data_IF_352304743303
#
_entry.id   IF_352304743303
#
_cell.length_a   1.000
_cell.length_b   1.000
_cell.length_c   1.000
_cell.angle_alpha   90.00
_cell.angle_beta   90.00
_cell.angle_gamma   90.00
#
_symmetry.space_group_name_H-M   'P 1'
#
loop_
_entity.id
_entity.type
_entity.pdbx_description
1 polymer ?
#
# COMPACT_ATOMS: atom_id res chain seq x y z
N UNK A 1 32.26 2.84 -6.26
CA UNK A 1 31.27 2.57 -5.06
C UNK A 1 31.32 3.74 -4.47
N UNK A 2 30.32 5.19 -4.73
CA UNK A 2 29.83 6.34 -4.20
C UNK A 2 28.96 6.94 -5.16
N UNK A 3 27.83 6.32 -4.06
CA UNK A 3 26.58 6.41 -4.82
C UNK A 3 24.89 6.34 -3.61
N UNK A 4 25.63 5.59 -2.60
CA UNK A 4 24.70 5.26 -1.30
C UNK A 4 24.59 6.75 -0.22
N UNK A 5 24.31 7.57 -0.92
CA UNK A 5 24.14 9.03 -0.14
C UNK A 5 22.69 9.60 -0.50
N UNK A 6 21.69 8.54 -0.22
CA UNK A 6 20.05 9.30 -0.50
C UNK A 6 19.84 9.71 0.85
N UNK A 7 19.71 10.92 0.85
CA UNK A 7 18.51 12.14 0.48
C UNK A 7 17.58 11.75 1.75
N UNK A 8 17.57 10.51 2.88
CA UNK A 8 17.09 11.06 3.61
C UNK A 8 16.07 12.33 4.53
N UNK A 9 16.37 13.13 3.87
CA UNK A 9 15.94 14.43 4.77
C UNK A 9 15.91 15.94 3.83
N UNK A 10 16.21 15.90 2.57
CA UNK A 10 16.41 17.20 2.21
C UNK A 10 15.16 17.60 1.01
N UNK A 11 14.44 16.88 0.74
CA UNK A 11 13.05 17.05 -0.39
C UNK A 11 11.68 17.47 0.41
N UNK A 12 11.66 17.31 1.77
CA UNK A 12 10.44 17.80 2.43
C UNK A 12 10.73 19.27 3.00
N UNK A 13 11.28 19.75 2.88
CA UNK A 13 12.26 20.95 3.84
C UNK A 13 11.90 22.16 2.44
N UNK A 14 11.96 21.73 1.19
CA UNK A 14 11.76 22.98 -0.16
C UNK A 14 10.33 23.09 -0.17
N UNK A 15 9.07 22.20 0.20
CA UNK A 15 8.00 22.59 -0.23
C UNK A 15 7.47 23.09 0.85
N UNK A 16 7.43 23.31 2.45
CA UNK A 16 6.90 24.00 3.52
C UNK A 16 6.31 25.34 3.49
N UNK A 17 7.06 26.04 2.44
CA UNK A 17 6.79 27.85 1.54
C UNK A 17 5.78 27.70 0.87
N UNK A 18 4.98 26.84 0.19
CA UNK A 18 3.65 26.91 -0.42
C UNK A 18 2.55 26.50 -0.34
N UNK A 19 1.92 25.95 0.68
CA UNK A 19 1.34 25.28 0.99
C UNK A 19 0.24 26.06 2.08
N UNK A 20 0.58 26.79 2.86
CA UNK A 20 -0.16 27.67 3.59
C UNK A 20 -0.81 28.71 2.92
N UNK A 21 -2.17 28.82 2.74
CA UNK A 21 -3.61 29.52 1.69
C UNK A 21 -3.89 29.31 0.33
N UNK A 22 -4.38 28.36 0.20
CA UNK A 22 -5.83 28.62 -1.01
C UNK A 22 -7.03 28.13 -0.29
N UNK A 23 -7.40 29.12 0.19
CA UNK A 23 -9.25 28.85 0.35
C UNK A 23 -9.81 28.02 -0.52
N UNK A 24 -10.72 27.34 0.22
CA UNK A 24 -11.41 26.03 -0.73
C UNK A 24 -12.77 27.06 -1.09
N UNK A 25 -12.89 27.71 -1.96
CA UNK A 25 -13.67 28.51 -2.34
C UNK A 25 -13.33 28.79 -4.30
N UNK A 26 -13.84 27.98 -5.25
CA UNK A 26 -13.82 27.66 -6.77
C UNK A 26 -13.38 26.28 -7.22
N UNK A 27 -13.92 25.08 -6.41
CA UNK A 27 -13.71 23.82 -7.37
C UNK A 27 -15.75 23.89 -7.99
N UNK A 28 -15.52 24.26 -9.37
CA UNK A 28 -16.77 23.81 -10.10
C UNK A 28 -17.08 22.77 -9.89
N UNK A 29 -18.64 21.72 -10.13
CA UNK A 29 -18.70 20.39 -10.14
C UNK A 29 -18.30 20.34 -11.62
N UNK A 30 -17.34 19.31 -11.62
CA UNK A 30 -17.22 18.90 -12.65
C UNK A 30 -17.73 17.54 -12.12
N UNK A 31 -18.40 17.05 -13.63
CA UNK A 31 -18.65 15.52 -13.96
C UNK A 31 -18.11 14.42 -12.59
N UNK A 32 -18.38 14.09 -11.97
CA UNK A 32 -18.93 13.72 -10.44
C UNK A 32 -17.83 11.81 -10.99
N UNK A 33 -18.41 11.67 -12.36
CA UNK A 33 -17.35 10.55 -12.78
C UNK A 33 -15.82 10.44 -13.21
N UNK A 34 -15.12 9.68 -12.17
CA UNK A 34 -13.51 9.68 -12.52
C UNK A 34 -13.06 8.39 -13.05
N UNK A 35 -12.52 8.33 -14.29
CA UNK A 35 -12.02 7.19 -15.08
C UNK A 35 -10.52 7.32 -14.93
N UNK A 36 -10.05 6.28 -14.56
CA UNK A 36 -8.34 5.63 -14.77
C UNK A 36 -8.44 4.67 -15.15
N UNK A 37 -7.25 5.13 -16.74
CA UNK A 37 -6.61 3.57 -16.89
C UNK A 37 -5.14 3.38 -16.36
N UNK A 38 -4.67 2.30 -15.97
CA UNK A 38 -3.37 2.27 -15.76
C UNK A 38 -2.69 0.62 -16.43
N UNK A 39 -1.67 0.76 -16.78
CA UNK A 39 -0.97 -0.20 -16.89
C UNK A 39 0.90 -0.42 -16.47
N UNK A 40 0.40 -1.34 -15.38
CA UNK A 40 1.92 -1.09 -14.88
C UNK A 40 2.75 -2.78 -14.34
N UNK A 41 3.64 -2.67 -13.60
CA UNK A 41 4.37 -4.04 -13.68
C UNK A 41 4.31 -4.05 -12.16
N UNK A 42 4.65 -4.82 -10.81
CA UNK A 42 4.39 -4.98 -9.42
C UNK A 42 5.09 -6.20 -8.81
N UNK A 43 5.60 -6.52 -8.37
CA UNK A 43 6.32 -7.82 -7.60
C UNK A 43 5.44 -7.94 -7.40
N UNK A 44 5.23 -9.66 -7.08
CA UNK A 44 4.28 -10.30 -5.73
C UNK A 44 5.09 -11.33 -4.63
N UNK A 45 4.13 -10.46 -3.75
CA UNK A 45 4.94 -11.69 -2.31
C UNK A 45 3.65 -12.95 -2.71
N UNK A 46 3.80 -13.57 -2.02
CA UNK A 46 2.78 -15.06 -1.24
C UNK A 46 1.87 -14.38 -0.44
N UNK A 47 0.64 -15.05 -0.80
CA UNK A 47 -0.47 -15.12 0.04
C UNK A 47 -0.78 -15.64 1.07
N UNK A 48 -0.10 -15.89 1.70
CA UNK A 48 0.28 -17.05 3.00
C UNK A 48 2.09 -16.96 3.38
N UNK A 49 1.80 -16.39 4.92
CA UNK A 49 3.44 -16.53 5.54
C UNK A 49 4.02 -17.92 5.02
N UNK A 50 5.21 -17.97 5.27
CA UNK A 50 6.38 -18.92 5.55
C UNK A 50 6.07 -19.46 7.03
N UNK A 51 6.80 -20.50 7.23
CA UNK A 51 7.24 -21.17 8.22
C UNK A 51 7.92 -20.05 8.88
N UNK A 52 8.65 -19.10 8.70
CA UNK A 52 9.13 -17.69 9.55
C UNK A 52 8.27 -16.63 10.13
N UNK A 53 6.82 -17.14 9.34
CA UNK A 53 6.24 -15.87 9.79
C UNK A 53 5.80 -14.95 8.49
N UNK A 54 6.73 -14.88 7.33
CA UNK A 54 7.00 -13.61 6.51
C UNK A 54 6.60 -14.00 4.93
N UNK A 55 6.10 -12.76 4.55
CA UNK A 55 5.65 -12.98 3.19
C UNK A 55 6.69 -12.83 2.29
N UNK A 56 6.96 -14.08 1.16
CA UNK A 56 8.26 -13.89 0.36
C UNK A 56 8.08 -13.69 -0.68
N UNK A 57 8.85 -13.11 -1.51
CA UNK A 57 8.89 -13.33 -2.93
C UNK A 57 8.18 -13.68 -3.62
N UNK A 58 7.13 -14.43 -5.06
CA UNK A 58 6.97 -15.25 -5.69
C UNK A 58 6.94 -15.01 -6.92
N UNK A 59 6.93 -13.45 -7.70
CA UNK A 59 7.47 -13.03 -8.77
C UNK A 59 7.24 -12.06 -9.20
N UNK A 60 6.35 -11.33 -10.25
CA UNK A 60 5.73 -10.28 -10.66
C UNK A 60 4.15 -10.35 -11.40
N UNK A 61 3.39 -9.26 -11.24
CA UNK A 61 2.44 -9.76 -12.15
C UNK A 61 2.95 -7.93 -13.27
N UNK A 62 2.20 -8.58 -14.38
CA UNK A 62 1.64 -7.20 -15.62
C UNK A 62 0.07 -7.15 -15.25
N UNK A 63 0.10 -5.34 -15.55
CA UNK A 63 -1.31 -5.25 -14.69
C UNK A 63 -1.80 -4.22 -15.88
N UNK A 64 -3.25 -4.81 -16.43
CA UNK A 64 -3.95 -3.04 -17.06
C UNK A 64 -5.38 -3.19 -15.96
N UNK A 65 -5.67 -1.90 -16.11
CA UNK A 65 -6.22 -1.87 -15.04
C UNK A 65 -7.34 -0.55 -15.49
N UNK A 66 -8.98 -0.37 -15.43
CA UNK A 66 -9.53 0.79 -14.99
C UNK A 66 -10.33 0.42 -13.87
N UNK A 67 -9.97 1.38 -13.62
CA UNK A 67 -10.83 2.32 -12.35
C UNK A 67 -11.84 3.18 -12.36
N UNK A 68 -13.18 3.22 -12.48
CA UNK A 68 -14.58 4.31 -12.55
C UNK A 68 -14.97 4.38 -10.51
N UNK A 69 -15.13 5.91 -10.30
CA UNK A 69 -15.59 5.88 -9.17
C UNK A 69 -16.50 7.49 -9.78
N UNK A 70 -17.71 6.94 -8.99
CA UNK A 70 -18.92 7.78 -9.15
C UNK A 70 -19.27 8.18 -7.55
N UNK A 71 -19.03 9.37 -7.13
CA UNK A 71 -19.19 10.03 -6.23
C UNK A 71 -20.75 11.39 -6.23
N UNK A 72 -22.00 10.26 -6.54
CA UNK A 72 -23.17 11.25 -6.64
C UNK A 72 -24.51 11.22 -5.21
N UNK A 73 -24.97 12.54 -4.85
CA UNK A 73 -25.84 12.48 -3.41
C UNK A 73 -26.04 11.59 -3.02
N UNK A 74 -24.74 11.45 -2.36
CA UNK A 74 -24.37 10.80 -1.19
C UNK A 74 -24.44 8.54 -0.97
N UNK A 75 -24.07 8.43 -2.77
CA UNK A 75 -23.70 6.96 -2.96
C UNK A 75 -22.58 7.06 -3.71
N UNK A 76 -21.48 6.34 -3.19
CA UNK A 76 -20.54 6.20 -3.62
C UNK A 76 -20.92 4.43 -4.43
N UNK A 77 -20.29 4.56 -5.80
CA UNK A 77 -20.25 3.58 -6.63
C UNK A 77 -18.76 3.40 -7.41
N UNK A 78 -17.81 1.78 -7.06
CA UNK A 78 -16.62 2.21 -7.91
C UNK A 78 -16.85 1.04 -8.39
N UNK A 79 -15.82 0.79 -9.79
CA UNK A 79 -16.21 -0.33 -10.74
C UNK A 79 -14.94 -0.58 -10.85
N UNK A 80 -14.39 -1.65 -10.93
CA UNK A 80 -13.07 -2.10 -10.79
C UNK A 80 -12.78 -3.02 -12.22
N UNK A 81 -12.33 -3.31 -13.27
CA UNK A 81 -12.12 -4.05 -14.35
C UNK A 81 -10.47 -4.32 -14.30
N UNK A 82 -9.67 -5.44 -14.28
CA UNK A 82 -8.42 -5.51 -14.23
C UNK A 82 -8.26 -7.13 -15.02
N UNK A 83 -6.83 -6.84 -15.85
CA UNK A 83 -6.56 -8.26 -16.50
C UNK A 83 -4.95 -7.98 -15.62
N UNK A 84 -4.62 -9.32 -15.48
CA UNK A 84 -3.36 -9.84 -14.37
C UNK A 84 -2.65 -10.75 -14.81
N UNK A 85 -1.09 -10.50 -15.80
CA UNK A 85 -0.28 -12.09 -16.14
C UNK A 85 0.77 -11.69 -14.74
N UNK A 86 0.49 -12.92 -14.46
CA UNK A 86 1.35 -13.55 -12.99
C UNK A 86 2.50 -14.93 -13.97
N UNK A 87 3.80 -14.19 -13.19
CA UNK A 87 5.09 -14.66 -13.64
C UNK A 87 5.69 -14.90 -12.61
N UNK A 88 6.41 -15.88 -12.38
CA UNK A 88 7.12 -16.59 -11.38
C UNK A 88 8.83 -15.38 -11.18
N UNK A 89 9.82 -16.06 -10.34
CA UNK A 89 10.99 -15.02 -10.51
C UNK A 89 11.66 -15.13 -11.43
N UNK A 90 11.53 -15.94 -12.33
CA UNK A 90 12.32 -16.94 -13.86
C UNK A 90 12.04 -16.53 -14.70
N UNK A 91 10.86 -15.09 -14.89
CA UNK A 91 10.05 -14.44 -15.75
C UNK A 91 9.32 -15.53 -16.50
N UNK A 92 8.86 -16.79 -16.10
CA UNK A 92 8.03 -17.49 -16.84
C UNK A 92 6.60 -17.22 -16.36
N UNK A 93 5.68 -16.94 -17.44
CA UNK A 93 4.26 -16.93 -17.51
C UNK A 93 3.49 -18.14 -16.82
N UNK A 94 2.86 -18.06 -15.51
CA UNK A 94 1.62 -18.88 -14.34
C UNK A 94 0.57 -18.77 -15.48
N UNK A 95 -0.25 -17.64 -15.36
CA UNK A 95 -1.51 -17.45 -15.50
C UNK A 95 -2.28 -16.07 -15.36
N UNK A 96 -3.09 -15.62 -15.92
CA UNK A 96 -4.03 -14.18 -16.36
C UNK A 96 -4.86 -14.42 -15.84
N UNK A 97 -5.42 -13.65 -14.70
CA UNK A 97 -6.16 -13.19 -14.24
C UNK A 97 -7.42 -12.01 -14.18
N UNK A 98 -8.23 -12.41 -15.15
CA UNK A 98 -9.00 -11.07 -15.30
C UNK A 98 -10.38 -11.34 -14.19
N UNK A 99 -10.90 -9.81 -13.76
CA UNK A 99 -11.36 -9.57 -12.51
C UNK A 99 -12.14 -8.35 -13.06
N UNK A 100 -13.99 -8.32 -12.52
CA UNK A 100 -14.51 -7.21 -12.73
C UNK A 100 -15.25 -7.20 -11.36
N UNK A 101 -15.31 -6.58 -10.58
CA UNK A 101 -15.83 -5.84 -9.63
C UNK A 101 -16.65 -4.53 -9.09
N UNK A 102 -17.74 -4.54 -8.67
CA UNK A 102 -18.65 -3.21 -8.54
C UNK A 102 -19.05 -2.97 -7.51
N UNK A 103 -18.71 -2.37 -7.03
CA UNK A 103 -19.15 -1.82 -5.01
C UNK A 103 -19.81 -0.51 -5.35
N UNK A 104 -21.07 -0.94 -4.61
CA UNK A 104 -22.12 -0.02 -4.04
C UNK A 104 -22.50 0.65 -2.96
N UNK A 105 -21.92 1.44 -2.30
CA UNK A 105 -22.35 1.99 -0.67
C UNK A 105 -23.13 3.10 -0.60
N UNK A 106 -24.08 3.64 -0.28
CA UNK A 106 -24.52 4.48 0.47
C UNK A 106 -23.94 5.16 1.39
N UNK A 107 -23.31 6.42 1.37
CA UNK A 107 -23.14 7.06 2.96
C UNK A 107 -23.38 7.11 3.90
N UNK A 108 -25.14 7.28 3.81
CA UNK A 108 -25.63 7.68 4.60
C UNK A 108 -26.22 7.09 5.55
N UNK A 109 -26.66 5.72 4.80
CA UNK A 109 -27.09 4.27 5.25
C UNK A 109 -26.13 3.39 6.09
N UNK A 110 -24.73 3.49 5.26
CA UNK A 110 -24.04 2.24 5.62
C UNK A 110 -24.26 1.28 4.65
N UNK A 111 -25.42 0.94 4.10
CA UNK A 111 -25.51 -0.41 3.08
C UNK A 111 -24.52 -0.11 1.61
N UNK A 112 -24.53 -1.43 1.52
CA UNK A 112 -23.60 -1.70 0.25
C UNK A 112 -23.98 -2.82 -0.22
N UNK A 113 -23.84 -2.76 -1.28
CA UNK A 113 -23.53 -4.22 -2.77
C UNK A 113 -22.59 -4.55 -3.03
N UNK A 114 -21.99 -5.72 -3.60
CA UNK A 114 -21.02 -5.99 -4.34
C UNK A 114 -20.96 -7.06 -5.63
N UNK A 115 -20.80 -6.70 -6.55
CA UNK A 115 -20.29 -7.73 -7.61
C UNK A 115 -19.24 -7.91 -7.67
N UNK A 116 -18.65 -9.39 -8.02
CA UNK A 116 -17.34 -10.17 -7.87
C UNK A 116 -17.34 -11.05 -9.17
N UNK A 117 -16.75 -10.80 -10.22
CA UNK A 117 -16.42 -11.54 -11.18
C UNK A 117 -15.12 -11.79 -11.35
N UNK A 118 -14.55 -13.29 -11.35
CA UNK A 118 -13.27 -13.80 -11.71
C UNK A 118 -13.14 -14.94 -12.72
N UNK A 119 -12.08 -14.58 -13.90
CA UNK A 119 -11.72 -16.04 -14.72
C UNK A 119 -10.11 -15.97 -14.49
N UNK A 120 -9.84 -17.38 -14.60
CA UNK A 120 -8.14 -17.34 -14.98
C UNK A 120 -8.01 -17.67 -16.07
N UNK A 121 -6.80 -17.47 -17.07
CA UNK A 121 -6.46 -17.87 -18.08
C UNK A 121 -5.35 -18.53 -18.45
N UNK A 122 -4.81 -19.56 -19.11
CA UNK A 122 -3.49 -20.48 -18.93
C UNK A 122 -3.34 -19.07 -20.54
N UNK A 123 -3.16 -18.40 -20.74
CA UNK A 123 -2.72 -17.60 -21.74
C UNK A 123 -2.48 -16.00 -21.41
N UNK A 124 -1.06 -15.34 -21.47
CA UNK A 124 -1.24 -13.60 -21.65
C UNK A 124 -1.84 -12.86 -22.35
N UNK A 125 -2.97 -11.69 -21.48
CA UNK A 125 -3.68 -11.16 -21.96
C UNK A 125 -2.96 -9.61 -21.99
N UNK A 126 -2.14 -9.51 -20.96
CA UNK A 126 -1.45 -7.77 -21.14
C UNK A 126 -0.34 -8.15 -22.24
N UNK A 127 -0.21 -7.31 -23.20
CA UNK A 127 0.35 -7.04 -23.86
C UNK A 127 1.47 -6.27 -23.36
N UNK A 128 2.59 -7.24 -23.32
CA UNK A 128 3.85 -5.95 -22.95
C UNK A 128 4.48 -4.97 -24.37
N UNK A 129 3.57 -4.06 -23.45
CA UNK A 129 4.63 -2.77 -24.18
C UNK A 129 6.31 -2.74 -23.73
N UNK A 130 6.80 -2.16 -25.13
CA UNK A 130 8.26 -2.09 -24.94
C UNK A 130 8.41 -1.02 -23.61
N UNK A 131 9.09 -1.44 -22.39
CA UNK A 131 9.11 -0.68 -21.18
C UNK A 131 8.53 -1.18 -19.86
N UNK A 132 7.55 -2.21 -20.04
CA UNK A 132 6.92 -2.44 -19.29
C UNK A 132 7.84 -4.54 -18.82
N UNK A 133 8.95 -4.01 -18.82
CA UNK A 133 10.05 -4.95 -18.01
C UNK A 133 10.39 -4.86 -16.91
N UNK A 134 9.50 -4.79 -16.29
CA UNK A 134 10.14 -5.14 -14.35
C UNK A 134 11.62 -6.05 -14.73
N UNK A 135 12.20 -5.16 -14.96
CA UNK A 135 13.73 -6.16 -14.81
C UNK A 135 13.78 -6.70 -13.30
N UNK A 136 14.82 -7.89 -13.18
CA UNK A 136 14.58 -8.49 -11.84
C UNK A 136 15.14 -7.51 -10.07
N UNK A 137 15.37 -6.29 -10.78
CA UNK A 137 15.54 -4.85 -9.87
C UNK A 137 15.02 -4.14 -9.88
N UNK A 138 13.93 -4.13 -10.37
CA UNK A 138 12.99 -3.07 -10.41
C UNK A 138 11.25 -3.54 -9.98
N UNK A 139 11.23 -2.97 -8.63
CA UNK A 139 10.04 -3.68 -7.63
C UNK A 139 8.80 -3.18 -8.49
N UNK A 140 8.72 -2.09 -8.86
CA UNK A 140 7.29 -1.51 -9.92
C UNK A 140 7.44 -0.73 -10.51
N UNK A 141 6.94 -0.67 -12.04
CA UNK A 141 6.92 0.30 -12.86
C UNK A 141 5.21 0.02 -13.53
N UNK A 142 5.69 1.76 -13.62
CA UNK A 142 4.07 2.34 -14.21
C UNK A 142 4.23 3.00 -15.81
N UNK A 143 4.18 3.06 -16.61
CA UNK A 143 3.81 3.56 -17.98
C UNK A 143 2.61 4.70 -17.95
N UNK A 144 3.03 5.96 -18.67
CA UNK A 144 2.46 6.70 -18.65
C UNK A 144 1.48 6.58 -20.04
N UNK A 145 0.35 6.58 -20.30
CA UNK A 145 -0.47 5.86 -21.54
C UNK A 145 -0.49 7.43 -22.20
N UNK A 146 -0.36 7.03 -23.59
CA UNK A 146 -1.67 8.29 -24.37
C UNK A 146 -2.97 8.17 -24.45
N UNK A 147 -3.78 8.82 -25.05
CA UNK A 147 -5.35 8.82 -24.69
C UNK A 147 -5.64 7.54 -25.96
N UNK A 148 -4.87 7.42 -27.07
CA UNK A 148 -5.34 6.34 -27.69
C UNK A 148 -4.80 5.22 -27.06
N UNK A 149 -3.82 5.14 -26.00
CA UNK A 149 -3.39 3.70 -25.41
C UNK A 149 -4.73 3.38 -24.62
N UNK A 150 -5.03 4.52 -23.72
CA UNK A 150 -6.07 4.51 -22.76
C UNK A 150 -7.16 3.76 -23.37
N UNK A 151 -7.51 4.00 -24.24
CA UNK A 151 -8.25 3.61 -25.18
C UNK A 151 -8.41 2.23 -25.57
N UNK A 152 -7.42 1.88 -26.29
CA UNK A 152 -7.04 0.49 -26.91
C UNK A 152 -7.18 -0.43 -25.64
N UNK A 153 -6.18 0.12 -24.19
CA UNK A 153 -6.45 -0.70 -23.12
C UNK A 153 -8.00 -1.06 -22.59
N UNK A 154 -8.87 -0.17 -22.24
CA UNK A 154 -10.14 0.19 -21.87
C UNK A 154 -11.13 -1.10 -23.17
N UNK A 155 -10.87 -0.89 -24.42
CA UNK A 155 -11.68 -1.85 -25.52
C UNK A 155 -10.97 -2.95 -24.98
N UNK A 156 -9.92 -3.54 -25.21
CA UNK A 156 -9.46 -5.19 -24.31
C UNK A 156 -9.78 -5.22 -23.62
N UNK A 157 -10.08 -4.94 -21.83
CA UNK A 157 -10.47 -5.37 -20.75
C UNK A 157 -11.86 -5.46 -21.26
N UNK A 158 -12.67 -4.20 -21.13
CA UNK A 158 -14.06 -4.21 -21.67
C UNK A 158 -14.26 -6.21 -22.15
N UNK A 159 -13.49 -5.91 -23.42
CA UNK A 159 -13.92 -7.39 -24.34
C UNK A 159 -13.59 -8.34 -23.63
N UNK A 160 -12.67 -8.89 -22.88
CA UNK A 160 -12.62 -9.53 -21.48
C UNK A 160 -13.66 -9.74 -20.61
N UNK A 161 -13.85 -8.74 -19.91
CA UNK A 161 -14.77 -8.62 -19.19
C UNK A 161 -16.43 -9.19 -19.38
N UNK A 162 -16.73 -8.96 -20.64
CA UNK A 162 -18.03 -9.18 -21.51
C UNK A 162 -18.45 -10.92 -21.53
N UNK A 163 -16.92 -11.75 -21.07
CA UNK A 163 -17.13 -12.80 -21.34
C UNK A 163 -17.17 -13.24 -19.85
N UNK A 164 -17.17 -12.87 -18.66
CA UNK A 164 -17.31 -13.16 -17.56
C UNK A 164 -18.63 -13.99 -17.32
N UNK A 165 -18.28 -15.15 -16.33
CA UNK A 165 -19.77 -15.15 -15.88
C UNK A 165 -20.35 -14.54 -15.20
N UNK A 166 -21.78 -14.08 -15.27
CA UNK A 166 -22.70 -13.34 -14.44
C UNK A 166 -22.71 -13.35 -13.19
N UNK A 167 -22.71 -12.82 -12.42
CA UNK A 167 -23.05 -12.90 -10.91
C UNK A 167 -23.40 -11.38 -10.57
N UNK A 168 -24.45 -12.29 -9.49
CA UNK A 168 -25.58 -11.67 -8.80
C UNK A 168 -24.96 -10.81 -7.86
N UNK A 169 -25.82 -9.35 -7.54
CA UNK A 169 -25.28 -8.24 -5.94
C UNK A 169 -25.48 -9.04 -5.05
N UNK A 170 -24.37 -9.10 -4.27
CA UNK A 170 -24.23 -9.91 -2.74
C UNK A 170 -24.06 -8.80 -1.56
N UNK A 171 -24.70 -8.74 -0.64
CA UNK A 171 -24.45 -7.87 0.63
C UNK A 171 -23.10 -7.18 0.83
N UNK A 172 -22.67 -6.43 0.97
CA UNK A 172 -21.46 -6.23 1.38
C UNK A 172 -21.80 -5.42 2.89
N UNK A 173 -20.50 -5.39 3.43
CA UNK A 173 -20.05 -4.10 4.46
C UNK A 173 -20.18 -2.96 4.16
N UNK A 174 -20.60 -1.70 4.56
CA UNK A 174 -20.98 -0.45 3.52
C UNK A 174 -20.21 0.46 5.00
N UNK A 175 -20.12 1.82 4.63
CA UNK A 175 -18.98 2.61 5.19
C UNK A 175 -20.24 3.88 5.50
N UNK A 176 -20.33 4.58 6.57
CA UNK A 176 -20.59 5.99 6.81
C UNK A 176 -19.61 6.90 6.45
N UNK A 177 -20.07 7.74 5.79
CA UNK A 177 -19.21 9.17 5.65
C UNK A 177 -18.29 9.70 6.69
N UNK A 178 -19.68 10.00 7.78
CA UNK A 178 -19.05 9.99 9.42
C UNK A 178 -17.77 9.16 9.70
N UNK A 179 -18.09 7.96 9.58
CA UNK A 179 -17.08 6.68 10.12
C UNK A 179 -15.30 7.26 9.34
N UNK A 180 -15.80 7.35 8.14
CA UNK A 180 -14.04 8.23 7.10
C UNK A 180 -14.01 9.17 7.63
N UNK A 181 -14.62 10.28 8.32
CA UNK A 181 -14.15 11.63 8.90
C UNK A 181 -13.84 11.65 10.19
N UNK A 182 -14.56 10.87 10.90
CA UNK A 182 -13.92 10.40 11.85
C UNK A 182 -12.31 10.28 12.08
N UNK A 183 -11.61 8.97 11.57
CA UNK A 183 -10.66 8.89 10.78
C UNK A 183 -9.32 9.81 10.51
N UNK A 184 -10.04 10.33 9.21
CA UNK A 184 -9.44 11.81 9.10
C UNK A 184 -9.27 12.59 10.10
N UNK A 185 -9.91 12.71 11.27
CA UNK A 185 -10.02 13.83 11.80
C UNK A 185 -9.54 12.93 13.53
N UNK A 186 -9.40 11.97 13.78
CA UNK A 186 -8.56 11.38 14.85
C UNK A 186 -7.60 12.30 15.25
N UNK A 187 -7.33 12.99 16.31
CA UNK A 187 -6.38 13.50 17.20
C UNK A 187 -4.86 12.72 17.23
N UNK A 188 -5.13 11.46 17.91
CA UNK A 188 -4.10 10.33 17.89
C UNK A 188 -3.58 9.95 16.96
N UNK A 189 -4.34 9.62 15.72
CA UNK A 189 -3.62 9.55 14.19
C UNK A 189 -2.85 11.14 13.46
N UNK A 190 -3.38 12.02 14.01
CA UNK A 190 -2.79 13.49 13.57
C UNK A 190 -1.42 14.14 14.34
N UNK A 191 -1.88 13.28 15.44
CA UNK A 191 -0.45 14.06 16.66
C UNK A 191 0.64 12.79 16.68
N UNK A 192 0.10 11.26 15.82
CA UNK A 192 1.42 10.43 15.68
C UNK A 192 1.43 11.05 14.09
N UNK A 193 0.97 11.59 13.69
CA UNK A 193 1.34 12.35 12.00
C UNK A 193 2.55 13.66 12.48
N UNK A 194 2.41 14.28 13.15
CA UNK A 194 2.83 15.54 13.48
C UNK A 194 4.36 15.33 14.08
N UNK A 195 4.60 14.38 15.21
CA UNK A 195 6.09 14.32 15.59
C UNK A 195 6.70 13.45 14.19
N UNK A 196 6.51 13.16 13.47
CA UNK A 196 7.51 12.07 12.56
C UNK A 196 8.55 13.08 11.91
N UNK A 197 8.43 14.47 11.96
CA UNK A 197 9.00 16.16 11.43
C UNK A 197 10.16 16.26 11.78
N UNK A 198 11.13 15.54 12.57
CA UNK A 198 12.11 15.91 13.28
C UNK A 198 13.51 14.60 13.42
N UNK A 199 14.65 14.98 13.08
CA UNK A 199 16.21 14.90 12.85
C UNK A 199 16.53 13.95 12.17
N UNK A 200 18.36 14.36 11.88
CA UNK A 200 19.05 13.21 10.94
C UNK A 200 20.17 13.46 11.86
N UNK A 201 21.61 12.28 11.85
CA UNK A 201 22.77 12.55 11.33
C UNK A 201 23.40 11.06 11.11
N UNK A 202 24.22 10.99 10.25
CA UNK A 202 25.04 9.72 9.96
C UNK A 202 25.22 8.64 10.70
N UNK A 203 24.31 7.50 10.26
CA UNK A 203 24.19 6.08 10.26
C UNK A 203 23.16 5.67 9.13
N UNK A 204 23.70 4.03 8.84
CA UNK A 204 22.58 3.51 8.33
C UNK A 204 21.13 3.13 8.32
N UNK A 205 20.55 3.98 7.89
CA UNK A 205 19.25 4.44 8.43
C UNK A 205 17.85 4.14 7.14
N UNK A 206 16.66 3.57 7.01
CA UNK A 206 16.02 3.96 6.35
C UNK A 206 14.44 3.30 7.25
N UNK A 207 13.31 4.24 6.54
CA UNK A 207 12.19 3.86 7.19
C UNK A 207 11.03 5.05 6.67
N UNK A 208 9.80 4.42 7.06
CA UNK A 208 8.94 5.52 7.20
C UNK A 208 8.01 5.68 7.75
N UNK A 209 7.19 6.97 8.40
CA UNK A 209 5.87 6.36 9.26
C UNK A 209 6.27 5.71 10.83
N UNK A 210 7.81 6.19 11.25
CA UNK A 210 8.69 5.47 12.28
C UNK A 210 8.53 3.85 13.00
N UNK A 211 8.44 3.55 11.06
CA UNK A 211 8.76 1.94 10.96
C UNK A 211 10.32 2.44 10.10
N UNK A 212 11.21 1.66 11.08
CA UNK A 212 13.38 1.61 10.82
C UNK A 212 14.00 0.87 11.51
N UNK A 213 15.55 1.04 10.79
CA UNK A 213 16.04 0.93 11.74
C UNK A 213 17.08 1.48 11.51
N UNK A 214 17.70 1.59 12.32
CA UNK A 214 19.35 2.18 12.76
C UNK A 214 20.69 1.37 13.09
N UNK A 215 21.38 1.35 11.92
CA UNK A 215 22.47 0.28 12.29
C UNK A 215 23.55 0.89 12.30
N UNK A 216 24.54 0.38 13.08
CA UNK A 216 26.26 0.55 13.03
C UNK A 216 27.62 -0.18 12.71
N UNK A 217 27.51 -0.40 11.51
CA UNK A 217 28.04 -1.49 10.66
C UNK A 217 29.68 -2.03 11.44
N UNK A 218 30.22 -0.81 12.24
CA UNK A 218 31.40 -0.63 12.65
C UNK A 218 31.50 -1.21 13.89
N UNK A 219 30.41 -0.98 14.81
CA UNK A 219 30.41 -1.33 16.35
C UNK A 219 29.04 -2.23 16.42
N UNK A 220 28.62 -2.76 15.53
CA UNK A 220 27.62 -3.46 15.50
C UNK A 220 26.15 -3.19 16.06
N UNK A 221 26.30 -2.21 16.73
CA UNK A 221 24.92 -1.66 17.67
C UNK A 221 24.07 -1.54 16.82
N UNK A 222 22.13 -1.59 17.08
CA UNK A 222 21.22 -1.25 15.97
C UNK A 222 19.96 -1.03 17.34
N UNK A 223 19.31 -0.33 16.38
CA UNK A 223 17.67 -0.20 17.12
C UNK A 223 17.08 -0.28 15.65
N UNK A 224 16.04 -1.26 15.78
CA UNK A 224 14.74 -1.29 14.68
C UNK A 224 13.38 -1.47 15.59
N UNK A 225 12.71 -0.43 15.08
CA UNK A 225 11.08 -0.08 15.41
C UNK A 225 10.35 -0.58 13.72
N UNK A 226 9.16 -1.16 14.77
CA UNK A 226 8.31 -1.60 13.68
C UNK A 226 6.29 -0.91 14.56
N UNK A 227 5.54 -0.70 14.18
CA UNK A 227 4.49 -0.63 14.08
C UNK A 227 3.56 -1.80 14.44
N UNK A 228 3.08 -1.64 16.07
CA UNK A 228 2.35 -2.60 16.97
C UNK A 228 0.78 -2.80 15.98
N UNK A 229 0.51 -3.16 17.14
CA UNK A 229 -0.84 -3.75 16.61
C UNK A 229 -2.03 -3.00 17.15
N UNK A 230 -1.57 -1.85 17.92
CA UNK A 230 -2.27 -0.93 18.33
C UNK A 230 -1.95 -0.05 17.42
N UNK A 231 -2.88 0.85 17.14
CA UNK A 231 -2.64 2.33 16.30
C UNK A 231 -1.52 2.78 17.23
N UNK A 232 -0.46 4.37 16.66
CA UNK A 232 0.39 4.85 17.50
C UNK A 232 1.33 4.15 17.71
N UNK A 233 1.23 2.92 18.86
CA UNK A 233 2.37 2.40 19.30
C UNK A 233 3.34 1.23 18.62
N UNK A 234 4.75 1.39 18.81
CA UNK A 234 5.65 0.79 18.06
C UNK A 234 6.35 -0.02 18.87
N UNK A 235 6.92 -1.19 18.62
CA UNK A 235 7.83 -1.93 18.92
C UNK A 235 9.07 -1.64 18.73
N UNK A 236 10.31 -1.73 19.46
CA UNK A 236 11.51 -1.04 19.65
C UNK A 236 12.18 -2.33 20.36
N UNK A 237 13.38 -2.28 19.31
CA UNK A 237 14.33 -3.50 19.97
C UNK A 237 15.80 -2.61 19.90
N UNK A 238 16.59 -2.66 20.63
CA UNK A 238 18.09 -2.29 20.52
C UNK A 238 18.99 -3.01 20.92
N UNK A 239 19.99 -3.40 20.09
CA UNK A 239 21.05 -4.82 20.44
C UNK A 239 22.22 -4.18 19.71
N UNK A 240 23.04 -5.65 19.14
CA UNK A 240 24.34 -5.61 18.47
C UNK A 240 24.21 -7.00 17.63
N UNK A 241 24.39 -6.87 16.49
CA UNK A 241 24.99 -7.31 15.62
C UNK A 241 26.18 -8.26 16.40
N UNK A 242 27.33 -7.44 16.84
CA UNK A 242 28.90 -8.07 17.04
C UNK A 242 28.90 -9.35 17.88
N UNK A 243 29.48 -10.90 17.40
CA UNK A 243 29.19 -11.49 18.26
C UNK A 243 28.00 -12.25 18.42
N UNK A 244 27.23 -12.25 17.48
CA UNK A 244 25.76 -12.49 17.58
C UNK A 244 25.12 -12.62 15.96
N UNK A 245 25.65 -14.46 15.06
CA UNK A 245 25.07 -14.13 14.01
C UNK A 245 23.10 -14.42 13.77
N UNK A 246 22.77 -14.83 14.68
CA UNK A 246 21.38 -14.70 14.84
C UNK A 246 21.20 -13.06 14.88
N UNK A 247 21.64 -12.05 15.80
CA UNK A 247 21.31 -10.80 15.34
C UNK A 247 21.66 -10.07 13.78
N UNK A 248 22.65 -10.53 13.59
CA UNK A 248 23.22 -10.42 12.02
C UNK A 248 22.37 -10.53 11.46
N UNK A 249 21.67 -11.94 10.95
CA UNK A 249 21.04 -12.13 9.96
C UNK A 249 19.45 -11.42 10.41
N UNK A 250 19.09 -11.64 11.53
CA UNK A 250 17.87 -10.72 11.83
C UNK A 250 17.82 -9.44 11.46
N UNK A 251 19.04 -8.91 11.06
CA UNK A 251 18.82 -7.40 11.24
C UNK A 251 18.82 -7.38 9.20
N UNK A 252 19.52 -8.44 8.95
CA UNK A 252 19.80 -8.19 6.92
C UNK A 252 18.08 -8.28 6.66
N UNK A 253 17.80 -9.50 7.36
CA UNK A 253 16.18 -9.92 7.08
C UNK A 253 15.09 -8.66 7.54
N UNK A 254 15.16 -7.99 8.77
CA UNK A 254 14.29 -6.73 9.27
C UNK A 254 14.56 -5.76 7.77
N UNK A 255 15.97 -4.91 8.00
CA UNK A 255 16.50 -4.34 6.88
C UNK A 255 15.99 -4.59 5.32
N UNK A 256 15.99 -5.67 4.83
CA UNK A 256 14.70 -6.24 3.51
C UNK A 256 13.81 -6.04 3.75
N UNK A 257 13.25 -5.93 4.60
CA UNK A 257 11.44 -5.44 4.98
C UNK A 257 11.27 -4.21 4.92
N UNK A 258 11.67 -3.36 5.42
CA UNK A 258 11.75 -2.03 6.04
C UNK A 258 12.08 -1.39 4.36
N UNK A 259 13.36 -1.83 3.89
CA UNK A 259 13.47 -1.15 2.44
C UNK A 259 12.19 -1.46 1.77
N UNK A 260 11.80 -2.41 1.39
CA UNK A 260 10.60 -2.85 0.60
C UNK A 260 9.31 -2.02 1.27
N UNK A 261 8.94 -1.62 2.59
CA UNK A 261 8.06 -1.08 2.92
C UNK A 261 8.27 0.44 2.58
N UNK A 262 9.80 1.26 2.32
CA UNK A 262 10.31 2.32 2.32
C UNK A 262 9.56 2.72 0.58
N UNK A 263 10.61 1.69 -0.08
CA UNK A 263 10.56 1.88 -1.65
C UNK A 263 9.14 2.18 -1.85
N UNK A 264 8.03 1.29 -1.56
CA UNK A 264 7.06 1.46 -2.18
C UNK A 264 6.15 2.55 -1.27
N UNK A 265 6.23 3.05 -0.18
CA UNK A 265 5.72 4.45 0.37
C UNK A 265 5.95 5.84 -0.37
N UNK A 266 7.74 5.84 -0.03
CA UNK A 266 8.40 7.03 -0.39
C UNK A 266 8.88 7.12 -1.89
N UNK A 267 9.05 6.06 -3.03
CA UNK A 267 9.42 6.26 -3.79
C UNK A 267 8.42 5.80 -4.83
N UNK A 268 7.01 4.49 -5.04
CA UNK A 268 6.39 4.28 -5.58
C UNK A 268 4.82 4.53 -5.48
N UNK A 269 4.83 4.86 -3.87
CA UNK A 269 3.54 5.74 -3.32
C UNK A 269 3.09 7.30 -3.34
N UNK A 270 4.74 8.06 -4.42
CA UNK A 270 4.94 9.53 -4.02
C UNK A 270 3.63 10.20 -4.39
N UNK A 271 2.91 11.37 -3.71
CA UNK A 271 1.38 12.37 -4.48
C UNK A 271 2.75 13.36 -4.51
N UNK A 272 1.62 14.56 -5.64
CA UNK A 272 1.80 15.69 -5.62
C UNK A 272 1.17 16.38 -4.43
N UNK A 273 0.44 15.87 -3.40
CA UNK A 273 -0.22 16.60 -2.19
C UNK A 273 -0.21 15.61 -1.07
N UNK A 274 0.87 16.30 0.22
CA UNK A 274 0.80 15.71 1.47
C UNK A 274 -0.28 15.03 2.04
N UNK A 275 -1.88 15.47 2.07
CA UNK A 275 -2.66 14.78 2.52
C UNK A 275 -3.05 13.73 1.90
N UNK A 276 -2.56 13.11 0.83
CA UNK A 276 -3.03 11.52 0.34
C UNK A 276 -2.35 10.79 0.95
N UNK A 277 -1.00 10.87 1.28
CA UNK A 277 -0.03 9.82 2.20
C UNK A 277 -0.68 10.00 3.74
N UNK A 278 -0.80 11.28 4.25
CA UNK A 278 -1.44 11.44 5.21
C UNK A 278 -2.79 10.48 5.91
N UNK A 279 -3.64 10.57 4.21
CA UNK A 279 -4.84 9.58 4.39
C UNK A 279 -4.74 8.14 4.40
N UNK A 280 -3.86 7.75 3.86
CA UNK A 280 -2.83 6.16 3.82
C UNK A 280 -2.62 5.95 5.32
N UNK A 281 -1.43 6.67 6.04
CA UNK A 281 -1.05 6.84 7.47
C UNK A 281 -2.15 6.15 8.18
N UNK A 282 -3.21 6.95 8.14
CA UNK A 282 -4.30 7.00 8.90
C UNK A 282 -4.66 6.05 8.66
N UNK A 283 -5.12 5.05 7.70
CA UNK A 283 -5.91 4.32 7.07
C UNK A 283 -5.71 3.00 7.89
N UNK A 284 -3.87 2.52 7.97
CA UNK A 284 -3.13 1.96 8.34
C UNK A 284 -3.54 1.78 9.94
N UNK A 285 -3.30 3.28 10.62
CA UNK A 285 -3.41 2.66 12.56
C UNK A 285 -4.63 2.61 12.48
N UNK A 286 -6.02 2.84 11.85
CA UNK A 286 -7.34 3.47 12.36
C UNK A 286 -8.29 2.48 12.21
N UNK A 287 -8.30 1.40 11.00
CA UNK A 287 -9.43 0.83 10.02
C UNK A 287 -10.13 0.16 11.47
N UNK A 288 -9.80 0.09 12.77
CA UNK A 288 -10.56 -1.07 13.41
C UNK A 288 -11.75 -0.68 13.66
N UNK A 289 -12.19 0.36 13.28
CA UNK A 289 -13.46 1.49 13.45
C UNK A 289 -14.20 1.48 12.21
N UNK A 290 -13.82 0.87 11.18
CA UNK A 290 -14.70 1.15 10.15
C UNK A 290 -14.68 -0.35 9.13
N UNK A 291 -14.30 -1.09 9.26
CA UNK A 291 -14.28 -2.79 8.44
C UNK A 291 -14.23 -3.30 9.64
N UNK A 292 -16.00 -3.81 10.28
CA UNK A 292 -15.62 -5.34 11.29
C UNK A 292 -14.72 -6.46 10.74
N UNK A 293 -14.47 -7.13 11.59
CA UNK A 293 -14.13 -7.96 11.02
C UNK A 293 -12.68 -8.93 10.62
N UNK A 294 -12.11 -7.16 9.68
CA UNK A 294 -10.87 -7.14 9.46
C UNK A 294 -9.86 -6.65 11.02
N UNK A 295 -8.47 -7.47 10.91
CA UNK A 295 -7.90 -6.70 11.88
C UNK A 295 -7.24 -5.62 12.15
N UNK A 296 -6.13 -5.28 12.76
CA UNK A 296 -5.41 -3.92 13.10
C UNK A 296 -4.18 -3.66 12.29
N UNK A 297 -3.37 -2.81 11.95
CA UNK A 297 -2.16 -2.27 11.72
C UNK A 297 -2.10 -2.89 10.42
N UNK A 298 -0.69 -3.24 10.19
CA UNK A 298 -0.40 -4.18 8.72
C UNK A 298 -1.19 -5.03 8.33
N UNK A 299 -1.57 -6.26 9.21
CA UNK A 299 -2.00 -7.29 9.02
C UNK A 299 -3.56 -7.26 8.28
N UNK A 300 -4.42 -6.15 9.26
CA UNK A 300 -5.37 -5.71 8.69
C UNK A 300 -5.85 -5.23 7.58
N UNK A 301 -4.94 -3.84 7.53
CA UNK A 301 -5.04 -3.33 5.48
C UNK A 301 -4.53 -4.49 4.31
N UNK A 302 -3.71 -5.48 4.89
CA UNK A 302 -3.18 -6.39 3.48
C UNK A 302 -4.72 -7.43 3.63
N UNK A 303 -5.71 -7.94 4.70
CA UNK A 303 -6.72 -8.28 4.54
C UNK A 303 -8.10 -7.04 4.15
N UNK A 304 -7.68 -6.12 4.36
CA UNK A 304 -8.66 -5.40 3.39
C UNK A 304 -8.25 -5.05 1.92
N UNK A 305 -7.40 -5.10 1.88
CA UNK A 305 -7.16 -4.59 0.52
C UNK A 305 -7.27 -5.75 -0.54
N UNK A 306 -7.07 -7.10 0.14
CA UNK A 306 -7.52 -8.80 -0.55
C UNK A 306 -9.14 -9.46 -0.47
N UNK A 307 -9.52 -8.82 0.40
CA UNK A 307 -10.35 -9.23 0.76
C UNK A 307 -12.00 -8.54 0.69
N UNK A 308 -11.28 -7.04 0.88
CA UNK A 308 -12.54 -6.18 0.98
C UNK A 308 -13.00 -5.58 -0.08
N UNK A 309 -14.33 -6.12 -0.54
CA UNK A 309 -14.68 -5.52 -1.98
C UNK A 309 -14.58 -3.88 -2.40
N UNK A 310 -14.90 -3.62 -0.92
CA UNK A 310 -15.13 -1.84 -1.12
C UNK A 310 -13.77 -1.26 -0.80
N UNK A 311 -12.59 -1.97 -0.61
CA UNK A 311 -11.29 -1.54 -0.08
C UNK A 311 -11.02 -0.25 -1.01
N UNK A 312 -11.27 -0.03 -2.54
CA UNK A 312 -10.97 1.14 -3.13
C UNK A 312 -11.62 2.52 -3.21
N UNK A 313 -12.91 2.28 -2.88
CA UNK A 313 -13.87 3.19 -2.27
C UNK A 313 -13.84 3.87 -0.86
N UNK A 314 -13.17 2.72 0.09
CA UNK A 314 -12.67 3.16 1.49
C UNK A 314 -11.28 3.96 1.22
N UNK A 315 -10.41 3.59 0.31
CA UNK A 315 -9.14 4.47 -0.18
C UNK A 315 -9.16 5.92 -0.69
N UNK A 316 -10.50 5.85 -1.51
CA UNK A 316 -11.07 6.77 -2.45
C UNK A 316 -11.76 8.11 -1.25
N UNK A 317 -12.62 7.77 -0.30
CA UNK A 317 -12.94 8.20 1.23
C UNK A 317 -11.71 8.41 1.85
N UNK A 318 -10.75 8.17 1.99
CA UNK A 318 -9.54 8.59 3.11
C UNK A 318 -8.16 9.34 2.53
N UNK A 319 -8.64 9.32 0.71
CA UNK A 319 -7.58 9.82 -0.47
C UNK A 319 -8.12 10.73 -1.26
N UNK A 320 -7.95 11.01 -1.85
CA UNK A 320 -8.46 11.47 -3.12
C UNK A 320 -9.19 10.61 -4.20
N UNK A 321 -10.28 10.66 -4.57
CA UNK A 321 -10.56 10.02 -6.04
C UNK A 321 -9.45 9.52 -6.94
N UNK A 322 -9.03 10.62 -7.07
CA UNK A 322 -8.08 10.62 -8.37
C UNK A 322 -6.41 9.88 -8.04
N UNK A 323 -6.24 10.25 -6.36
CA UNK A 323 -5.05 8.93 -5.67
C UNK A 323 -5.89 7.32 -5.51
N UNK A 324 -6.89 7.01 -5.37
CA UNK A 324 -7.58 6.28 -5.06
C UNK A 324 -7.57 5.13 -6.58
N UNK A 325 -6.31 5.11 -7.17
CA UNK A 325 -6.61 3.76 -8.37
C UNK A 325 -5.78 1.86 -7.92
N UNK A 326 -6.53 1.36 -8.82
CA UNK A 326 -5.82 0.05 -8.54
C UNK A 326 -4.48 -0.25 -8.38
N UNK A 327 -3.43 0.64 -9.02
CA UNK A 327 -2.03 0.82 -8.97
C UNK A 327 -1.60 1.22 -7.25
N UNK A 328 -2.27 1.80 -6.69
CA UNK A 328 -2.57 2.51 -5.36
C UNK A 328 -2.31 1.55 -4.03
N UNK A 329 -3.58 0.96 -4.57
CA UNK A 329 -4.17 -0.04 -3.84
C UNK A 329 -3.63 -1.20 -3.74
N UNK A 330 -2.70 -1.70 -4.60
CA UNK A 330 -1.67 -2.74 -4.98
C UNK A 330 -0.73 -2.15 -4.29
N UNK A 331 0.41 -1.30 -4.84
CA UNK A 331 1.70 -0.91 -3.78
C UNK A 331 1.29 -0.55 -2.49
N UNK A 332 -0.28 -0.15 -1.69
CA UNK A 332 -0.19 -0.18 -0.43
C UNK A 332 -0.55 -1.61 0.44
N UNK A 333 -0.70 -2.45 -0.23
CA UNK A 333 -0.55 -3.89 -0.05
C UNK A 333 0.69 -4.16 0.07
N UNK A 334 0.98 -4.46 -0.95
CA UNK A 334 2.58 -5.18 -0.64
C UNK A 334 3.42 -3.85 0.11
N UNK A 335 3.40 -2.78 0.78
CA UNK A 335 3.86 -2.35 1.84
C UNK A 335 3.65 -2.52 2.97
N UNK A 336 2.54 -3.14 2.80
CA UNK A 336 1.60 -3.59 4.06
C UNK A 336 2.62 -5.16 4.56
N UNK A 337 2.25 -5.83 3.64
CA UNK A 337 3.09 -6.79 3.88
C UNK A 337 4.34 -6.66 4.10
N UNK A 338 5.37 -6.11 3.59
CA UNK A 338 6.67 -5.89 4.07
C UNK A 338 6.92 -4.83 5.26
N UNK A 339 5.71 -4.36 5.91
CA UNK A 339 5.64 -3.60 7.37
C UNK A 339 4.84 -4.73 8.62
N UNK A 340 4.46 -5.54 8.07
CA UNK A 340 3.83 -6.66 8.71
C UNK A 340 5.66 -7.66 8.99
N UNK A 341 5.85 -8.09 7.88
CA UNK A 341 6.81 -8.83 8.50
C UNK A 341 7.98 -8.74 9.19
N UNK A 342 7.97 -7.13 8.85
CA UNK A 342 9.31 -6.59 10.02
C UNK A 342 8.23 -6.36 11.45
N UNK A 343 7.36 -6.02 11.43
CA UNK A 343 6.37 -6.41 12.86
C UNK A 343 6.31 -7.60 13.58
N UNK A 344 6.29 -8.30 12.30
CA UNK A 344 6.56 -10.38 13.09
C UNK A 344 8.35 -10.48 14.05
N UNK A 345 9.08 -9.63 13.21
CA UNK A 345 10.13 -9.81 13.64
C UNK A 345 10.06 -9.25 14.88
N UNK A 346 9.51 -8.21 15.06
CA UNK A 346 9.60 -7.42 16.71
C UNK A 346 8.84 -8.56 17.29
N UNK A 347 7.76 -8.35 17.13
CA UNK A 347 6.62 -9.42 17.98
C UNK A 347 7.15 -10.69 18.32
N UNK A 348 7.78 -10.98 17.72
CA UNK A 348 8.08 -12.53 18.09
C UNK A 348 9.69 -12.60 18.22
N UNK A 349 10.31 -11.36 18.98
CA UNK A 349 11.24 -10.94 19.01
C UNK A 349 12.45 -12.02 19.92
N UNK A 350 12.30 -13.14 20.33
CA UNK A 350 12.71 -14.07 21.11
C UNK A 350 12.88 -14.85 19.99
N UNK A 351 12.52 -15.10 18.95
CA UNK A 351 13.24 -15.95 17.63
C UNK A 351 13.65 -15.35 16.89
N UNK A 352 14.00 -13.70 16.70
CA UNK A 352 14.88 -13.37 15.90
C UNK A 352 15.92 -12.35 16.81
N UNK A 353 15.60 -11.80 17.70
CA UNK A 353 16.92 -11.28 18.58
C UNK A 353 17.18 -11.95 19.55
N UNK A 354 18.38 -11.60 20.37
CA UNK A 354 19.04 -12.28 21.27
C UNK A 354 20.07 -10.82 21.96
N UNK A 355 20.17 -11.03 23.58
CA UNK A 355 20.54 -9.85 24.10
C UNK A 355 20.30 -8.68 24.09
N UNK A 356 19.01 -7.96 23.82
CA UNK A 356 18.50 -7.07 23.31
C UNK A 356 17.68 -6.40 24.43
N UNK A 357 17.58 -5.01 24.07
CA UNK A 357 16.55 -4.70 25.00
C UNK A 357 15.52 -4.18 24.05
N UNK A 358 14.27 -4.31 24.58
CA UNK A 358 12.92 -4.33 24.21
C UNK A 358 12.18 -3.28 24.95
N UNK A 359 11.55 -2.38 23.98
CA UNK A 359 10.67 -1.11 24.59
C UNK A 359 9.43 -1.05 23.61
N UNK A 360 8.03 -0.87 24.11
CA UNK A 360 7.13 -0.38 23.59
C UNK A 360 6.75 1.34 23.21
N UNK A 361 6.76 2.00 22.37
CA UNK A 361 6.82 3.53 22.30
C UNK A 361 6.24 3.72 21.07
N UNK A 362 5.40 5.75 22.08
CA UNK A 362 4.71 5.62 21.33
C UNK A 362 5.66 6.34 20.05
N UNK A 363 4.69 6.58 18.81
CA UNK A 363 5.20 6.85 17.46
C UNK A 363 5.20 7.97 18.11
N UNK A 364 6.23 8.55 17.42
CA UNK A 364 6.44 10.21 16.99
C UNK A 364 5.18 10.96 16.23
#
# INVERSE_FOLDING_TARGET
>A
MVFKKTLSSILTATMICVSVVVPAVNAQPVDNAKITVESYSIETLSDTKNAEGLYVPTGYKNVNAITEITDVDGEIKTKISVVEDYFDQNNSFKNSVIKHEEYYNNWDSGEATFIKQTETSNTPHVQQKVGLTAKKTEKFVQVNLSDDEKTKIKKEIEGYVAKLPEAAPQKAQGLKKADLEKLKNDPEAKKAFAALSNAAASIEMAGAYDNYYNHNTSTGWFRVQTLGAQGHLYLRYEGSTYGSSKNANSMTQFKTSINGYDSYINQYMEAPKWPEVVGWGSAIMGLITIVAGYGTGPAGWITIALYYGGALSTFAGLTSTVYATVSRLELSRVAAQYCENARVMNFNGGAYWENTSFSVVNGF
#
